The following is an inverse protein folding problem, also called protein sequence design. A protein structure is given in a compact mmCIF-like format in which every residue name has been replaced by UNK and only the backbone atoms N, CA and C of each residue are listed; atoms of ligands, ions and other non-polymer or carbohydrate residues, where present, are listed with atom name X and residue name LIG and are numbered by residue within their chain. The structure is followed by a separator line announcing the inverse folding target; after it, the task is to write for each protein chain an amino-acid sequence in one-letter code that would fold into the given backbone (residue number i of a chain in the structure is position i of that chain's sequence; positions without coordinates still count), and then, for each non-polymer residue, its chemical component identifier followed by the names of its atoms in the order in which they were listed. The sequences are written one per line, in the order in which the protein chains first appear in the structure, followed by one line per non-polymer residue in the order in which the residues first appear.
data_IF_324107295018
#
_entry.id   IF_324107295018
#
_cell.length_a   1.000
_cell.length_b   1.000
_cell.length_c   1.000
_cell.angle_alpha   90.00
_cell.angle_beta   90.00
_cell.angle_gamma   90.00
#
_symmetry.space_group_name_H-M   'P 1'
#
loop_
_entity.id
_entity.type
_entity.pdbx_description
1 polymer ?
#
# COMPACT_ATOMS: atom_id res chain seq x y z
N UNK A 1 11.31 -21.38 17.97
CA UNK A 1 12.61 -21.36 18.19
C UNK A 1 13.11 -19.42 18.48
N UNK A 2 13.65 -19.25 19.09
CA UNK A 2 14.24 -18.17 19.14
C UNK A 2 16.10 -17.57 19.10
N UNK A 3 16.16 -16.53 19.05
CA UNK A 3 17.70 -15.79 18.57
C UNK A 3 18.54 -16.44 19.93
N UNK A 4 18.09 -16.32 20.79
CA UNK A 4 18.99 -17.17 22.38
C UNK A 4 19.42 -18.64 22.22
N UNK A 5 17.89 -19.75 21.56
CA UNK A 5 18.51 -20.87 21.51
C UNK A 5 19.26 -21.08 20.09
N UNK A 6 19.43 -20.01 19.60
CA UNK A 6 20.31 -20.07 17.98
C UNK A 6 21.84 -19.70 18.80
N UNK A 7 22.09 -18.64 19.45
CA UNK A 7 23.60 -18.07 19.77
C UNK A 7 23.85 -19.27 20.86
N UNK A 8 23.14 -20.29 21.84
CA UNK A 8 22.91 -20.72 22.28
C UNK A 8 23.31 -22.22 21.95
N UNK A 9 23.04 -22.42 20.62
CA UNK A 9 23.64 -23.94 19.69
C UNK A 9 25.28 -23.42 19.19
N UNK A 10 24.94 -22.08 18.77
CA UNK A 10 26.50 -21.71 17.89
C UNK A 10 27.78 -21.72 19.50
N UNK A 11 27.15 -21.62 20.36
CA UNK A 11 27.89 -21.65 21.42
C UNK A 11 28.33 -23.28 21.73
N UNK A 12 27.34 -24.02 21.57
CA UNK A 12 27.75 -25.47 22.03
C UNK A 12 28.37 -25.81 20.85
N UNK A 13 28.12 -25.52 19.48
CA UNK A 13 28.91 -26.51 18.45
C UNK A 13 30.28 -25.79 18.61
N UNK A 14 30.91 -24.78 19.16
CA UNK A 14 31.99 -23.66 19.20
C UNK A 14 32.41 -24.05 20.15
N UNK A 15 32.29 -24.42 21.07
CA UNK A 15 33.03 -25.33 22.73
C UNK A 15 32.90 -26.62 22.32
N UNK A 16 32.36 -27.66 21.39
CA UNK A 16 32.87 -29.06 20.82
C UNK A 16 34.00 -28.81 19.87
N UNK A 17 34.11 -27.51 19.09
CA UNK A 17 35.14 -27.39 18.37
C UNK A 17 36.46 -26.64 19.37
N UNK A 18 36.87 -26.30 20.32
CA UNK A 18 37.19 -26.13 21.24
C UNK A 18 37.81 -24.68 21.40
N UNK A 19 36.63 -23.98 21.15
CA UNK A 19 36.19 -22.60 21.14
C UNK A 19 35.59 -21.95 22.30
N UNK A 20 36.01 -20.98 22.96
CA UNK A 20 35.51 -20.28 24.44
C UNK A 20 34.78 -19.52 23.67
N UNK A 21 33.50 -19.30 23.39
CA UNK A 21 32.87 -17.81 23.06
C UNK A 21 31.33 -17.31 24.17
N UNK A 22 31.57 -15.95 24.38
CA UNK A 22 30.55 -14.94 25.36
C UNK A 22 29.38 -15.00 24.17
N UNK A 23 28.64 -15.25 25.12
CA UNK A 23 27.28 -14.47 24.17
C UNK A 23 27.37 -13.49 23.55
N UNK A 24 27.60 -12.25 24.13
CA UNK A 24 28.22 -10.81 23.30
C UNK A 24 28.95 -11.33 22.23
N UNK A 25 29.81 -11.72 22.00
CA UNK A 25 30.43 -12.07 20.57
C UNK A 25 29.86 -12.92 19.91
N UNK A 26 29.11 -14.33 20.33
CA UNK A 26 28.30 -14.77 19.48
C UNK A 26 27.31 -13.92 18.76
N UNK A 27 26.70 -13.29 19.34
CA UNK A 27 26.01 -12.27 18.40
C UNK A 27 26.43 -11.04 17.25
N UNK A 28 27.43 -11.08 17.97
CA UNK A 28 28.60 -9.64 16.98
C UNK A 28 28.87 -10.55 15.90
N UNK A 29 29.22 -12.07 15.79
CA UNK A 29 29.28 -12.99 15.08
C UNK A 29 28.37 -13.11 14.13
N UNK A 30 27.55 -13.68 14.54
CA UNK A 30 25.70 -13.64 13.94
C UNK A 30 25.81 -12.11 12.80
N UNK A 31 25.63 -11.41 13.73
CA UNK A 31 25.78 -9.82 12.97
C UNK A 31 26.34 -9.66 11.44
N UNK A 32 27.43 -10.13 11.53
CA UNK A 32 28.63 -10.57 10.58
C UNK A 32 28.45 -10.84 9.16
N UNK A 33 27.96 -12.33 9.99
CA UNK A 33 27.47 -12.81 8.69
C UNK A 33 26.04 -13.03 7.81
N UNK A 34 25.54 -11.56 8.18
CA UNK A 34 24.73 -10.91 7.35
C UNK A 34 25.01 -9.37 7.23
N UNK A 35 26.13 -9.16 7.02
CA UNK A 35 27.44 -7.87 6.68
C UNK A 35 27.00 -6.95 7.45
N UNK A 36 26.59 -7.52 8.73
CA UNK A 36 26.19 -5.94 9.68
C UNK A 36 27.69 -5.76 10.76
N UNK A 37 28.22 -4.76 11.24
CA UNK A 37 29.29 -4.51 12.09
C UNK A 37 29.01 -5.00 13.78
N UNK A 38 28.00 -4.59 13.71
CA UNK A 38 27.51 -4.87 15.40
C UNK A 38 26.20 -5.50 15.52
N UNK A 39 25.54 -6.23 16.25
CA UNK A 39 24.13 -7.13 17.02
C UNK A 39 23.44 -5.66 17.07
N UNK A 40 23.77 -4.43 17.81
CA UNK A 40 23.07 -3.44 17.85
C UNK A 40 22.12 -2.73 16.35
N UNK A 41 23.48 -2.98 15.51
CA UNK A 41 22.93 -2.31 14.15
C UNK A 41 22.13 -3.21 13.03
N UNK A 42 22.19 -4.35 13.13
CA UNK A 42 21.95 -5.70 13.14
C UNK A 42 20.05 -5.45 13.07
N UNK A 43 19.78 -5.60 14.68
CA UNK A 43 18.72 -5.37 14.74
C UNK A 43 17.44 -3.85 15.04
N UNK A 44 18.45 -2.62 15.09
CA UNK A 44 17.47 -1.40 14.39
C UNK A 44 17.11 -1.68 13.14
N UNK A 45 17.90 -2.47 12.15
CA UNK A 45 17.53 -2.47 10.88
C UNK A 45 16.61 -3.74 10.27
N UNK A 46 16.69 -4.74 10.86
CA UNK A 46 16.24 -6.20 10.81
C UNK A 46 15.82 -6.66 11.71
N UNK A 47 15.09 -8.00 11.32
CA UNK A 47 14.67 -9.27 11.46
C UNK A 47 15.54 -10.37 10.92
N UNK A 48 15.60 -11.18 12.08
CA UNK A 48 16.13 -12.36 11.54
C UNK A 48 14.74 -13.67 11.08
N UNK A 49 14.98 -14.43 10.28
CA UNK A 49 13.97 -15.48 10.00
C UNK A 49 14.50 -16.62 9.64
N UNK A 50 13.81 -17.80 9.85
CA UNK A 50 14.07 -19.09 9.62
C UNK A 50 13.01 -20.12 8.60
N UNK A 51 13.33 -19.16 7.20
CA UNK A 51 12.22 -19.88 6.73
C UNK A 51 13.25 -20.40 5.43
N UNK A 52 12.78 -22.09 5.09
CA UNK A 52 13.32 -22.78 4.47
C UNK A 52 14.14 -22.36 2.73
N UNK A 53 13.01 -21.15 2.07
CA UNK A 53 13.66 -20.24 0.69
C UNK A 53 14.08 -19.11 1.04
N UNK A 54 14.45 -19.00 2.21
CA UNK A 54 14.09 -17.79 2.36
C UNK A 54 12.94 -16.56 2.11
N UNK A 55 12.92 -15.38 1.90
CA UNK A 55 11.91 -14.46 0.98
C UNK A 55 12.79 -14.38 -0.13
N UNK A 56 12.38 -15.47 -0.99
CA UNK A 56 13.47 -15.04 -2.01
C UNK A 56 13.19 -14.20 -3.37
N UNK A 57 11.64 -13.11 -2.81
CA UNK A 57 11.59 -11.82 -2.92
C UNK A 57 11.90 -10.70 -2.18
N UNK A 58 12.33 -9.52 -2.54
CA UNK A 58 13.06 -7.96 -2.36
C UNK A 58 12.71 -7.40 -1.21
N UNK A 59 12.40 -8.26 0.13
CA UNK A 59 12.45 -8.00 1.59
C UNK A 59 13.22 -8.92 2.25
N UNK A 60 13.42 -10.13 1.98
CA UNK A 60 14.88 -10.80 2.76
C UNK A 60 16.20 -10.81 1.94
N UNK A 61 16.98 -11.27 2.25
CA UNK A 61 18.31 -11.34 2.43
C UNK A 61 18.91 -12.25 2.93
N UNK A 62 19.60 -13.39 1.94
CA UNK A 62 20.62 -14.35 2.62
C UNK A 62 21.83 -14.25 2.88
N UNK A 63 22.16 -14.78 3.85
CA UNK A 63 23.94 -14.11 4.45
C UNK A 63 24.60 -14.26 3.28
N UNK A 64 25.17 -12.69 3.35
CA UNK A 64 26.59 -12.66 2.42
C UNK A 64 27.85 -13.73 2.93
N UNK A 65 27.20 -14.65 1.82
CA UNK A 65 28.24 -15.98 2.04
C UNK A 65 29.79 -15.53 2.38
N UNK A 66 30.30 -14.46 2.63
CA UNK A 66 31.88 -14.44 3.06
C UNK A 66 32.11 -14.37 4.40
N UNK A 67 32.77 -15.89 4.20
CA UNK A 67 33.38 -16.05 5.50
C UNK A 67 34.28 -14.86 5.82
N UNK A 68 34.73 -14.17 4.94
CA UNK A 68 35.90 -12.64 5.20
C UNK A 68 35.36 -11.85 6.54
N UNK A 69 33.99 -12.02 6.49
CA UNK A 69 33.57 -10.88 7.57
C UNK A 69 33.36 -11.44 8.91
N UNK A 70 32.87 -12.79 8.59
CA UNK A 70 32.86 -13.32 9.78
C UNK A 70 34.53 -13.49 10.63
N UNK A 71 35.19 -14.10 9.88
CA UNK A 71 36.40 -13.96 10.23
C UNK A 71 36.70 -12.77 10.71
N UNK A 72 37.23 -11.73 9.80
CA UNK A 72 37.18 -10.37 10.52
C UNK A 72 36.61 -9.54 11.64
N UNK A 73 35.38 -9.99 12.00
CA UNK A 73 34.80 -9.69 13.18
C UNK A 73 35.14 -10.56 14.60
N UNK A 74 35.69 -11.79 13.91
CA UNK A 74 36.45 -12.52 15.10
C UNK A 74 37.57 -12.06 15.50
N UNK A 75 38.13 -11.65 14.76
CA UNK A 75 39.63 -10.91 15.26
C UNK A 75 39.60 -9.40 15.36
N UNK A 76 38.40 -8.69 15.45
CA UNK A 76 38.21 -7.45 16.40
C UNK A 76 37.46 -7.91 17.51
N UNK A 77 37.34 -9.29 17.66
CA UNK A 77 36.78 -9.53 19.01
C UNK A 77 37.65 -9.88 20.29
N UNK A 78 39.15 -10.18 19.62
CA UNK A 78 39.90 -10.71 20.27
C UNK A 78 40.35 -12.23 20.08
N UNK A 79 40.09 -12.78 19.24
CA UNK A 79 39.99 -14.10 18.46
C UNK A 79 41.43 -13.94 18.34
N UNK A 80 41.96 -15.68 18.47
CA UNK A 80 43.18 -15.44 18.21
C UNK A 80 43.46 -15.77 16.38
N UNK A 81 44.03 -15.44 15.54
CA UNK A 81 44.06 -15.65 13.89
C UNK A 81 43.89 -16.83 13.78
N UNK A 82 44.57 -17.67 14.05
CA UNK A 82 44.71 -19.15 13.57
C UNK A 82 43.55 -19.65 13.58
N UNK A 83 42.51 -19.27 14.41
CA UNK A 83 41.11 -19.31 15.14
C UNK A 83 40.14 -18.97 14.21
N UNK A 84 40.30 -17.79 13.98
CA UNK A 84 39.28 -16.59 13.24
C UNK A 84 38.63 -17.36 11.93
N UNK A 85 39.27 -18.25 11.55
CA UNK A 85 38.67 -18.50 10.00
C UNK A 85 37.99 -19.79 10.56
N UNK A 86 38.24 -20.84 11.07
CA UNK A 86 37.59 -21.71 11.74
C UNK A 86 36.20 -21.82 12.25
N UNK A 87 36.71 -20.49 13.18
CA UNK A 87 34.94 -19.74 13.57
C UNK A 87 34.10 -19.52 12.81
N UNK A 88 34.92 -18.94 11.62
CA UNK A 88 33.49 -18.06 10.63
C UNK A 88 32.63 -19.08 9.73
N UNK A 89 33.57 -20.32 9.38
CA UNK A 89 33.46 -21.16 9.05
C UNK A 89 32.00 -21.97 9.82
N UNK A 90 32.22 -22.36 10.96
CA UNK A 90 30.85 -22.77 11.95
C UNK A 90 29.94 -22.06 12.27
N UNK A 91 30.09 -20.74 12.30
CA UNK A 91 29.43 -19.46 12.67
C UNK A 91 28.10 -19.87 11.00
N UNK A 92 28.75 -19.61 9.89
CA UNK A 92 27.93 -19.75 8.44
C UNK A 92 27.27 -21.06 8.78
N UNK A 93 27.92 -22.56 8.50
CA UNK A 93 27.26 -23.62 8.84
C UNK A 93 26.10 -23.65 9.62
N UNK A 94 26.35 -23.08 11.05
CA UNK A 94 24.94 -22.74 11.70
C UNK A 94 24.02 -22.16 11.60
N UNK A 95 24.46 -20.63 10.36
CA UNK A 95 23.33 -19.80 9.66
C UNK A 95 22.78 -20.69 8.73
N UNK A 96 23.61 -21.29 7.78
CA UNK A 96 23.30 -22.11 6.88
C UNK A 96 22.01 -23.66 7.70
N UNK A 97 22.33 -24.09 8.25
CA UNK A 97 21.56 -25.36 9.06
C UNK A 97 20.53 -24.94 9.56
N UNK A 98 20.68 -23.86 10.33
CA UNK A 98 19.10 -22.93 10.83
C UNK A 98 18.30 -22.26 9.63
N UNK A 99 18.92 -22.36 8.31
CA UNK A 99 17.76 -21.60 7.18
C UNK A 99 17.88 -20.21 7.67
N UNK A 100 19.02 -19.57 8.41
CA UNK A 100 18.69 -18.01 8.34
C UNK A 100 18.76 -17.01 7.44
N UNK A 101 18.08 -16.36 7.74
CA UNK A 101 17.28 -14.57 7.06
C UNK A 101 17.71 -13.62 7.46
N UNK A 102 17.45 -12.20 6.80
CA UNK A 102 17.50 -11.40 7.68
C UNK A 102 16.09 -10.76 6.46
N UNK A 103 15.13 -9.76 7.28
CA UNK A 103 13.88 -8.92 6.64
C UNK A 103 14.40 -7.41 7.13
N UNK A 104 14.77 -6.82 6.34
CA UNK A 104 14.35 -5.16 6.57
C UNK A 104 13.44 -4.67 7.22
N UNK A 105 12.84 -4.36 8.28
CA UNK A 105 12.21 -3.54 8.81
C UNK A 105 11.00 -2.53 7.91
N UNK A 106 11.53 -1.62 7.39
CA UNK A 106 11.40 -0.97 6.60
C UNK A 106 10.65 -1.28 5.26
N UNK A 107 11.55 -2.70 4.88
CA UNK A 107 10.56 -3.02 3.34
C UNK A 107 9.41 -3.87 3.92
N UNK A 108 8.71 -4.33 5.14
CA UNK A 108 8.05 -4.69 5.36
C UNK A 108 6.56 -3.74 5.25
N UNK A 109 6.76 -2.46 6.04
CA UNK A 109 5.76 -1.28 6.29
C UNK A 109 5.88 -0.76 4.90
N UNK A 110 6.86 -0.61 3.91
CA UNK A 110 6.65 -0.21 2.76
C UNK A 110 5.08 -1.60 1.72
N UNK A 111 5.92 -2.89 2.05
CA UNK A 111 4.50 -3.53 1.06
C UNK A 111 2.61 -3.54 1.89
N UNK A 112 3.14 -3.54 2.78
CA UNK A 112 2.14 -2.99 3.52
C UNK A 112 1.03 -1.53 3.42
N UNK A 113 1.84 -0.79 3.06
CA UNK A 113 1.61 0.71 2.56
C UNK A 113 0.94 0.28 1.26
N UNK A 114 1.57 -0.27 0.70
CA UNK A 114 1.43 -0.48 -0.95
C UNK A 114 0.22 -1.79 -0.87
N UNK A 115 -0.42 -2.47 0.33
CA UNK A 115 -1.41 -3.25 0.16
C UNK A 115 -0.93 -4.26 -0.38
N UNK A 116 0.40 -4.70 -0.57
CA UNK A 116 0.87 -5.97 -0.89
C UNK A 116 1.11 -7.50 0.01
N UNK A 117 1.16 -8.44 -0.48
CA UNK A 117 1.18 -9.97 0.21
C UNK A 117 2.27 -9.77 0.95
N UNK A 118 2.57 -10.64 2.19
CA UNK A 118 3.86 -10.96 2.89
C UNK A 118 4.42 -11.73 2.26
N UNK A 119 5.82 -12.38 1.70
CA UNK A 119 6.61 -13.31 1.65
C UNK A 119 6.06 -14.27 1.98
N UNK A 120 5.27 -15.68 1.46
CA UNK A 120 4.72 -16.27 1.99
C UNK A 120 5.30 -17.58 3.22
N UNK A 121 6.62 -17.46 3.19
CA UNK A 121 7.85 -17.86 4.30
C UNK A 121 7.84 -17.13 5.48
N UNK A 122 7.25 -16.16 5.57
CA UNK A 122 7.85 -15.15 6.68
C UNK A 122 6.43 -15.17 7.22
N UNK A 123 5.09 -15.27 7.35
CA UNK A 123 4.44 -15.43 8.07
C UNK A 123 4.69 -16.70 9.05
N UNK A 124 5.24 -17.66 8.28
CA UNK A 124 5.52 -19.35 8.77
C UNK A 124 6.68 -19.30 10.11
N UNK A 125 7.71 -18.22 10.00
CA UNK A 125 8.50 -18.32 10.64
C UNK A 125 8.97 -18.08 12.11
N UNK A 126 9.02 -19.35 12.45
CA UNK A 126 9.15 -18.96 14.06
C UNK A 126 9.78 -17.78 15.33
N UNK A 127 10.92 -18.07 13.88
CA UNK A 127 12.14 -17.18 14.60
C UNK A 127 11.62 -15.19 14.14
N UNK A 128 10.93 -15.57 13.38
CA UNK A 128 10.67 -13.32 13.10
C UNK A 128 9.42 -13.55 14.20
N UNK A 129 8.66 -14.57 14.24
CA UNK A 129 6.93 -14.26 15.28
C UNK A 129 7.45 -13.85 16.43
N UNK A 130 8.72 -14.79 17.14
CA UNK A 130 9.23 -14.63 18.39
C UNK A 130 9.78 -13.03 18.62
N UNK A 131 10.35 -12.57 17.97
CA UNK A 131 11.33 -11.57 17.41
C UNK A 131 10.06 -10.54 17.97
N UNK A 132 9.24 -10.56 17.11
CA UNK A 132 8.25 -9.70 17.09
C UNK A 132 7.15 -10.03 18.12
N UNK A 133 6.43 -10.89 18.65
CA UNK A 133 6.22 -11.19 20.24
C UNK A 133 6.99 -10.22 20.98
N UNK A 134 8.04 -10.59 20.90
CA UNK A 134 8.96 -9.91 22.34
C UNK A 134 9.33 -8.07 22.20
N UNK A 135 9.54 -7.72 21.33
CA UNK A 135 8.92 -6.16 20.74
C UNK A 135 8.39 -5.79 21.32
N UNK A 136 6.74 -6.31 20.58
CA UNK A 136 5.40 -6.27 21.26
C UNK A 136 5.51 -6.14 22.65
N UNK A 137 5.76 -6.89 23.28
CA UNK A 137 5.59 -7.09 24.77
C UNK A 137 6.44 -5.93 25.29
N UNK A 138 7.56 -5.12 24.40
CA UNK A 138 8.39 -4.14 25.33
C UNK A 138 7.69 -3.12 24.77
N UNK A 139 6.32 -2.88 24.15
CA UNK A 139 5.91 -1.86 23.98
C UNK A 139 5.97 -1.47 22.43
N UNK A 140 6.66 -2.18 21.13
CA UNK A 140 6.57 -1.61 19.59
C UNK A 140 5.23 -1.70 19.44
N UNK A 141 4.32 -0.30 19.08
CA UNK A 141 3.28 -0.40 18.18
C UNK A 141 3.42 -1.22 17.01
N UNK A 142 4.74 -1.13 16.26
CA UNK A 142 4.93 -1.14 14.94
C UNK A 142 5.07 -2.88 15.21
N UNK A 143 5.48 -3.48 16.24
CA UNK A 143 5.69 -4.68 16.19
C UNK A 143 4.55 -5.54 16.56
N UNK A 144 3.29 -4.63 17.30
CA UNK A 144 2.15 -5.23 17.38
C UNK A 144 1.37 -4.66 15.60
N UNK A 145 1.73 -3.97 15.39
CA UNK A 145 0.93 -4.17 14.07
C UNK A 145 1.23 -5.24 12.47
N UNK A 146 2.47 -5.26 12.91
CA UNK A 146 3.39 -6.63 11.93
C UNK A 146 2.50 -7.94 12.74
N UNK A 147 2.65 -8.09 13.33
CA UNK A 147 1.82 -9.70 14.14
C UNK A 147 0.42 -9.60 13.54
N UNK A 148 -0.21 -8.41 14.08
CA UNK A 148 -1.30 -8.13 13.43
C UNK A 148 -1.58 -8.65 11.78
N UNK A 149 -0.81 -8.18 11.24
CA UNK A 149 -0.62 -8.48 9.46
C UNK A 149 -0.23 -10.32 9.26
N UNK A 150 0.64 -10.37 10.22
CA UNK A 150 0.60 -12.00 10.24
C UNK A 150 -0.89 -13.07 10.67
N UNK A 151 -1.25 -12.44 11.51
CA UNK A 151 -2.22 -13.37 12.34
C UNK A 151 -4.10 -12.74 11.47
N UNK A 152 -4.02 -11.84 10.28
CA UNK A 152 -5.19 -11.43 9.26
C UNK A 152 -5.80 -12.83 8.91
N UNK A 153 -7.01 -12.18 9.64
CA UNK A 153 -8.41 -13.08 8.69
C UNK A 153 -9.45 -13.13 9.15
N UNK A 154 -10.46 -13.11 8.41
CA UNK A 154 -11.50 -13.22 8.15
C UNK A 154 -12.35 -13.80 9.48
N UNK A 155 -13.18 -13.14 9.47
CA UNK A 155 -14.58 -12.80 10.90
C UNK A 155 -14.56 -14.50 11.06
N UNK A 156 -14.52 -15.51 11.72
CA UNK A 156 -14.99 -17.09 11.54
C UNK A 156 -16.17 -16.95 12.02
N UNK A 157 -16.56 -17.78 11.22
CA UNK A 157 -18.24 -18.09 11.42
C UNK A 157 -18.50 -19.91 12.44
N UNK A 158 -18.78 -19.71 13.52
CA UNK A 158 -18.64 -21.06 13.78
C UNK A 158 -20.01 -21.96 13.48
N UNK A 159 -20.60 -21.80 12.85
CA UNK A 159 -21.98 -22.29 12.25
C UNK A 159 -21.87 -23.92 11.49
N UNK A 160 -21.22 -24.45 10.86
CA UNK A 160 -20.77 -25.84 10.60
C UNK A 160 -19.95 -26.51 11.23
N UNK A 161 -18.81 -25.98 11.87
CA UNK A 161 -18.46 -26.39 13.42
C UNK A 161 -19.46 -26.84 14.68
N UNK A 162 -20.15 -25.85 14.55
CA UNK A 162 -21.38 -26.12 15.64
C UNK A 162 -22.61 -27.65 15.43
N UNK A 163 -22.67 -27.33 13.84
CA UNK A 163 -23.07 -28.48 13.59
C UNK A 163 -22.70 -29.61 13.26
N UNK A 164 -21.68 -30.01 12.89
CA UNK A 164 -20.51 -30.67 12.87
C UNK A 164 -20.47 -31.55 14.34
N UNK A 165 -20.44 -31.08 15.51
CA UNK A 165 -20.85 -31.53 17.02
C UNK A 165 -21.77 -32.04 17.31
N UNK A 166 -23.06 -31.27 16.70
CA UNK A 166 -24.07 -32.08 16.47
C UNK A 166 -24.52 -33.66 15.98
N UNK A 167 -23.45 -34.10 15.19
CA UNK A 167 -23.56 -35.20 14.40
C UNK A 167 -24.32 -35.10 13.03
N UNK A 168 -23.99 -33.69 12.66
CA UNK A 168 -24.11 -33.58 10.98
C UNK A 168 -22.94 -34.55 10.21
N UNK A 169 -23.16 -34.92 9.55
CA UNK A 169 -22.43 -36.01 8.50
C UNK A 169 -22.29 -34.35 7.81
N UNK A 170 -20.87 -34.26 7.66
CA UNK A 170 -20.21 -32.92 6.74
C UNK A 170 -19.83 -33.64 5.33
N UNK A 171 -20.43 -33.14 4.01
CA UNK A 171 -19.50 -33.01 2.81
C UNK A 171 -17.83 -33.13 3.22
N UNK A 172 -17.39 -33.18 2.17
CA UNK A 172 -16.17 -33.03 2.07
C UNK A 172 -15.25 -31.60 2.00
N UNK A 173 -16.28 -31.35 1.15
CA UNK A 173 -16.05 -29.69 1.31
C UNK A 173 -16.27 -28.85 3.06
N UNK A 174 -17.44 -29.19 3.23
CA UNK A 174 -18.21 -28.60 4.92
C UNK A 174 -16.63 -28.92 5.91
N UNK A 175 -16.34 -30.26 5.35
CA UNK A 175 -15.12 -30.38 6.36
C UNK A 175 -13.82 -29.56 6.12
N UNK A 176 -13.37 -29.52 4.89
CA UNK A 176 -12.45 -28.02 4.74
C UNK A 176 -13.05 -27.31 5.13
N UNK A 177 -14.33 -26.62 5.09
CA UNK A 177 -14.29 -24.91 5.77
C UNK A 177 -14.19 -25.09 7.27
N UNK A 178 -14.70 -26.45 8.42
CA UNK A 178 -14.70 -26.45 9.17
C UNK A 178 -12.78 -26.49 9.55
N UNK A 179 -12.35 -27.24 8.95
CA UNK A 179 -10.32 -26.98 8.97
C UNK A 179 -10.55 -25.68 9.31
N UNK A 180 -10.66 -24.69 8.17
CA UNK A 180 -10.31 -23.15 7.77
C UNK A 180 -11.30 -22.61 9.36
N UNK A 181 -12.00 -22.72 9.61
CA UNK A 181 -12.43 -22.18 10.63
C UNK A 181 -11.87 -22.38 11.90
N UNK A 182 -10.80 -23.42 12.31
CA UNK A 182 -10.53 -24.01 13.19
C UNK A 182 -9.07 -22.97 13.35
N UNK A 183 -8.58 -22.67 12.51
CA UNK A 183 -7.31 -22.20 12.41
C UNK A 183 -7.63 -20.70 12.34
N UNK A 184 -8.61 -20.01 11.66
CA UNK A 184 -8.94 -18.94 11.69
C UNK A 184 -10.07 -18.49 13.15
N UNK A 185 -10.57 -19.25 14.09
CA UNK A 185 -10.59 -19.00 15.36
C UNK A 185 -10.00 -18.79 16.11
N UNK A 186 -8.26 -19.32 16.66
CA UNK A 186 -7.19 -19.53 16.93
C UNK A 186 -6.01 -18.15 16.29
N UNK A 187 -6.36 -17.62 15.22
CA UNK A 187 -5.84 -16.49 14.55
C UNK A 187 -6.65 -15.16 14.98
N UNK A 188 -7.89 -15.30 14.58
CA UNK A 188 -8.51 -13.78 14.99
C UNK A 188 -8.82 -13.11 16.30
N UNK A 189 -8.33 -13.71 17.24
CA UNK A 189 -8.19 -12.87 18.60
C UNK A 189 -7.06 -12.40 19.04
N UNK A 190 -6.02 -13.31 18.26
CA UNK A 190 -4.74 -12.70 17.94
C UNK A 190 -4.97 -11.39 17.07
N UNK A 191 -5.20 -11.35 15.92
CA UNK A 191 -5.38 -10.32 14.92
C UNK A 191 -6.13 -8.88 15.68
N UNK A 192 -6.99 -8.98 16.16
CA UNK A 192 -7.76 -8.62 16.97
C UNK A 192 -7.26 -7.47 17.93
N UNK A 193 -6.31 -8.36 19.22
CA UNK A 193 -5.68 -7.67 20.35
C UNK A 193 -4.64 -6.71 19.32
N UNK A 194 -4.03 -7.86 18.69
CA UNK A 194 -2.58 -6.72 18.26
C UNK A 194 -2.79 -5.48 17.56
N UNK A 195 -3.70 -5.49 16.52
CA UNK A 195 -4.55 -4.88 16.00
C UNK A 195 -4.85 -3.34 16.54
N UNK A 196 -5.49 -3.52 17.51
CA UNK A 196 -6.01 -2.96 18.60
C UNK A 196 -4.41 -2.05 19.26
N UNK A 197 -3.76 -3.04 19.74
CA UNK A 197 -2.94 -2.14 20.53
C UNK A 197 -1.90 -1.95 19.91
N UNK A 198 -1.51 -1.55 18.20
CA UNK A 198 -0.95 -1.15 17.26
C UNK A 198 -1.90 0.15 17.15
N UNK A 199 -3.03 -0.03 17.02
CA UNK A 199 -3.95 1.76 16.92
C UNK A 199 -3.66 2.59 18.11
N UNK A 200 -3.64 1.78 19.12
CA UNK A 200 -3.50 2.93 20.36
C UNK A 200 -2.09 2.82 20.67
N UNK A 201 -1.35 2.64 20.64
CA UNK A 201 0.02 3.01 20.17
C UNK A 201 0.54 3.46 19.29
N UNK A 202 -0.28 4.39 18.67
CA UNK A 202 0.07 5.53 17.45
C UNK A 202 0.25 4.98 16.13
N UNK A 203 0.01 3.95 15.74
CA UNK A 203 0.45 3.44 14.38
C UNK A 203 -1.46 3.46 13.37
N UNK A 204 -0.97 4.92 12.66
CA UNK A 204 -2.10 5.51 11.73
C UNK A 204 -2.72 4.12 10.83
N UNK A 205 -2.21 3.70 9.99
CA UNK A 205 -2.66 2.81 8.98
C UNK A 205 -2.93 1.61 10.25
N UNK A 206 -2.90 1.37 11.37
CA UNK A 206 -3.40 -0.02 11.95
C UNK A 206 -4.72 0.48 12.49
N UNK A 207 -5.01 2.07 13.01
CA UNK A 207 -6.81 2.25 13.22
C UNK A 207 -7.20 2.29 12.40
N UNK A 208 -6.69 2.29 11.01
CA UNK A 208 -7.68 2.70 9.74
C UNK A 208 -8.10 1.30 9.56
N UNK A 209 -6.81 0.23 9.51
CA UNK A 209 -7.53 -1.16 9.89
C UNK A 209 -8.31 -1.43 10.36
N UNK A 210 -8.18 -1.29 11.75
CA UNK A 210 -8.99 -1.65 12.61
C UNK A 210 -10.23 -1.16 12.08
N UNK A 211 -10.27 0.21 12.06
CA UNK A 211 -12.08 0.90 11.71
C UNK A 211 -12.53 -0.15 10.87
N UNK A 212 -12.08 -0.44 9.85
CA UNK A 212 -12.73 -1.25 8.74
C UNK A 212 -12.71 -2.50 9.04
N UNK A 213 -12.07 -3.53 9.55
CA UNK A 213 -11.94 -4.46 9.90
C UNK A 213 -12.78 -5.18 10.85
N UNK A 214 -13.44 -4.27 11.60
CA UNK A 214 -13.94 -4.00 12.88
C UNK A 214 -15.23 -3.20 13.05
N UNK A 215 -15.65 -1.95 11.78
CA UNK A 215 -16.29 -1.44 11.66
C UNK A 215 -16.87 -1.00 12.86
N UNK A 216 -15.80 -0.21 13.61
CA UNK A 216 -16.07 0.84 14.53
C UNK A 216 -15.60 2.27 14.05
N UNK A 217 -16.41 3.39 14.49
CA UNK A 217 -16.23 4.00 13.59
C UNK A 217 -14.76 5.56 14.31
N UNK A 218 -14.49 5.04 15.92
CA UNK A 218 -13.81 5.68 16.57
C UNK A 218 -12.57 5.51 16.50
N UNK A 219 -11.90 4.31 15.68
CA UNK A 219 -11.18 3.96 15.14
C UNK A 219 -10.69 4.34 14.05
N UNK A 220 -11.53 5.33 12.87
CA UNK A 220 -11.60 6.12 12.02
C UNK A 220 -11.00 7.11 12.62
N UNK A 221 -11.36 7.60 13.10
CA UNK A 221 -11.09 9.38 14.20
C UNK A 221 -10.01 9.03 14.95
N UNK A 222 -9.59 8.07 15.21
CA UNK A 222 -8.35 7.84 15.66
C UNK A 222 -7.06 8.27 14.41
N UNK A 223 -7.43 7.28 13.43
CA UNK A 223 -6.24 7.43 12.10
C UNK A 223 -6.44 9.00 11.53
N UNK A 224 -7.80 9.33 11.45
CA UNK A 224 -7.94 10.60 11.30
C UNK A 224 -7.15 11.88 12.15
N UNK A 225 -7.09 11.45 12.81
CA UNK A 225 -5.84 12.44 13.99
C UNK A 225 -4.46 12.17 14.21
N UNK A 226 -4.37 10.74 13.84
CA UNK A 226 -2.86 10.08 14.40
C UNK A 226 -1.97 11.02 12.71
N UNK A 227 -0.49 11.05 13.04
CA UNK A 227 0.50 11.70 12.26
C UNK A 227 1.02 10.29 11.58
N UNK A 228 1.40 10.30 10.40
CA UNK A 228 2.05 9.40 9.68
C UNK A 228 1.78 8.56 8.41
N UNK A 229 2.25 7.96 7.80
CA UNK A 229 1.73 7.12 6.46
C UNK A 229 0.53 6.59 6.56
N UNK A 230 -0.41 7.07 5.89
CA UNK A 230 -1.76 6.24 5.99
C UNK A 230 -2.19 5.96 4.10
N UNK A 231 -3.21 5.19 3.63
CA UNK A 231 -3.50 4.82 2.11
C UNK A 231 -4.79 6.15 2.34
N UNK A 232 -4.58 7.16 1.81
CA UNK A 232 -5.26 8.17 1.83
C UNK A 232 -7.06 7.56 1.06
N UNK A 233 -6.57 6.89 0.23
CA UNK A 233 -8.05 6.56 -0.56
C UNK A 233 -8.92 5.28 0.51
N UNK A 234 -8.52 4.61 1.08
CA UNK A 234 -8.59 3.54 1.84
C UNK A 234 -9.36 4.61 3.21
N UNK A 235 -8.42 5.69 3.49
CA UNK A 235 -9.32 6.54 4.22
C UNK A 235 -10.37 7.33 4.01
N UNK A 236 -10.75 7.59 2.26
CA UNK A 236 -11.93 7.69 1.71
C UNK A 236 -12.64 6.95 1.92
N UNK A 237 -12.47 5.67 1.75
CA UNK A 237 -13.40 4.82 1.58
C UNK A 237 -14.10 4.33 2.97
N UNK A 238 -13.51 4.60 3.84
CA UNK A 238 -13.69 4.44 5.28
C UNK A 238 -14.23 5.50 5.74
N UNK A 239 -14.27 6.61 5.16
CA UNK A 239 -14.53 8.02 5.69
C UNK A 239 -16.84 8.07 6.11
N UNK A 240 -16.77 8.12 7.81
CA UNK A 240 -18.00 8.16 8.13
C UNK A 240 -18.94 9.27 7.36
N UNK A 241 -18.56 10.22 6.79
CA UNK A 241 -19.12 11.48 6.55
C UNK A 241 -19.03 11.80 5.17
N UNK A 242 -19.42 12.63 3.84
CA UNK A 242 -18.99 13.08 3.15
C UNK A 242 -18.24 14.28 2.92
N UNK A 243 -17.87 14.74 4.15
CA UNK A 243 -16.91 15.81 4.27
C UNK A 243 -15.58 15.10 4.61
N UNK A 244 -15.32 14.22 5.45
CA UNK A 244 -14.62 13.27 5.56
C UNK A 244 -13.62 12.60 4.54
N UNK A 245 -14.86 12.15 3.67
CA UNK A 245 -14.34 11.27 2.35
C UNK A 245 -13.86 12.44 1.21
N UNK A 246 -14.34 13.73 1.36
CA UNK A 246 -13.74 14.77 0.02
C UNK A 246 -12.55 15.08 0.70
N UNK A 247 -12.41 15.63 2.13
CA UNK A 247 -11.10 15.61 2.42
C UNK A 247 -10.05 14.22 2.17
N UNK A 248 -10.22 13.34 2.24
CA UNK A 248 -9.23 11.83 2.05
C UNK A 248 -9.28 12.11 0.60
N UNK A 249 -10.16 12.10 -0.41
CA UNK A 249 -9.89 11.95 -1.40
C UNK A 249 -9.58 13.18 -2.14
N UNK A 250 -9.25 14.47 -1.50
CA UNK A 250 -8.23 15.45 -1.88
C UNK A 250 -7.02 15.03 -1.86
N UNK A 251 -6.44 14.63 -0.43
CA UNK A 251 -5.12 13.45 -0.31
C UNK A 251 -5.02 12.54 -1.41
N UNK A 252 -5.42 11.62 -1.88
CA UNK A 252 -5.37 10.47 -2.65
C UNK A 252 -5.40 11.31 -4.00
N UNK A 253 -6.08 12.26 -4.96
CA UNK A 253 -5.87 12.84 -6.03
C UNK A 253 -4.81 13.64 -6.37
N UNK A 254 -3.86 13.76 -5.48
CA UNK A 254 -2.80 14.12 -5.59
C UNK A 254 -2.01 13.19 -6.51
N UNK A 255 -2.26 11.73 -6.19
CA UNK A 255 -1.18 10.98 -6.83
C UNK A 255 -2.29 9.81 -7.81
N UNK A 256 -3.49 9.39 -7.70
CA UNK A 256 -4.61 8.80 -8.07
C UNK A 256 -5.57 9.37 -8.64
N UNK A 257 -5.39 8.67 -10.11
CA UNK A 257 -6.22 9.64 -10.89
C UNK A 257 -7.46 9.45 -10.61
N UNK A 258 -7.73 8.05 -10.35
CA UNK A 258 -9.68 7.47 -9.90
C UNK A 258 -9.98 8.34 -9.04
N UNK A 259 -9.28 8.85 -8.18
CA UNK A 259 -9.78 9.79 -7.19
C UNK A 259 -9.62 10.89 -7.54
N UNK A 260 -8.97 11.59 -8.14
CA UNK A 260 -8.98 12.61 -8.69
C UNK A 260 -10.41 13.01 -9.64
N UNK A 261 -10.64 11.72 -10.47
CA UNK A 261 -12.57 12.17 -11.64
C UNK A 261 -13.41 11.85 -10.36
N UNK A 262 -13.41 11.05 -9.21
CA UNK A 262 -14.07 10.99 -8.29
C UNK A 262 -14.63 12.40 -7.62
N UNK A 263 -13.35 12.93 -7.28
CA UNK A 263 -14.04 14.52 -6.98
C UNK A 263 -14.61 15.30 -8.08
N UNK A 264 -13.72 15.18 -9.04
CA UNK A 264 -14.16 16.19 -10.06
C UNK A 264 -15.65 15.59 -10.45
N UNK A 265 -16.36 14.29 -10.26
CA UNK A 265 -17.87 13.87 -10.68
C UNK A 265 -18.61 14.71 -9.43
N UNK A 266 -17.89 14.72 -8.27
CA UNK A 266 -18.49 15.45 -7.04
C UNK A 266 -18.88 16.41 -7.29
N UNK A 267 -18.08 17.44 -8.39
CA UNK A 267 -18.15 19.40 -8.42
C UNK A 267 -17.41 19.67 -7.85
N UNK A 268 -15.86 18.88 -7.25
CA UNK A 268 -14.72 19.53 -6.51
C UNK A 268 -14.15 20.17 -8.27
N UNK A 269 -13.93 21.85 -8.15
CA UNK A 269 -13.86 22.47 -8.85
C UNK A 269 -11.96 22.35 -8.76
N UNK A 270 -11.22 21.83 -8.31
CA UNK A 270 -10.10 21.72 -8.21
C UNK A 270 -9.64 21.28 -8.91
N UNK A 271 -10.58 19.96 -8.43
CA UNK A 271 -10.30 18.55 -9.39
C UNK A 271 -10.54 18.68 -10.83
N UNK A 272 -11.83 19.36 -11.28
CA UNK A 272 -12.09 19.37 -12.18
C UNK A 272 -11.16 20.15 -13.13
N UNK A 273 -10.67 21.62 -12.73
CA UNK A 273 -9.18 22.05 -13.29
C UNK A 273 -8.03 21.40 -13.52
N UNK A 274 -7.78 20.56 -12.64
CA UNK A 274 -6.63 20.02 -13.01
C UNK A 274 -6.86 18.90 -14.14
N UNK A 275 -8.07 18.27 -14.25
CA UNK A 275 -8.31 17.30 -15.17
C UNK A 275 -8.18 17.65 -16.50
N UNK A 276 -9.02 19.32 -16.35
CA UNK A 276 -8.90 20.14 -17.52
C UNK A 276 -7.85 20.53 -18.15
N UNK A 277 -6.97 21.05 -17.20
CA UNK A 277 -5.53 21.22 -17.98
C UNK A 277 -4.74 20.32 -18.39
N UNK A 278 -5.08 18.80 -17.60
CA UNK A 278 -4.43 18.00 -18.34
C UNK A 278 -5.32 17.14 -20.04
N UNK A 279 -6.51 18.26 -20.44
CA UNK A 279 -6.83 18.12 -21.95
C UNK A 279 -8.21 17.33 -21.79
N UNK A 280 -8.88 16.63 -20.40
CA UNK A 280 -9.93 16.39 -20.15
C UNK A 280 -11.17 17.40 -21.11
N UNK A 281 -11.51 16.98 -22.18
CA UNK A 281 -12.37 17.05 -22.76
C UNK A 281 -14.15 17.97 -21.90
N UNK A 282 -14.39 16.93 -21.04
CA UNK A 282 -15.86 16.99 -21.10
C UNK A 282 -15.74 18.27 -19.95
N UNK A 283 -14.82 18.11 -18.69
CA UNK A 283 -13.99 18.85 -17.63
C UNK A 283 -13.91 20.06 -18.09
N UNK A 284 -12.90 20.20 -19.46
CA UNK A 284 -12.84 21.60 -19.93
C UNK A 284 -14.48 22.38 -20.34
N UNK A 285 -15.25 21.49 -20.76
CA UNK A 285 -16.90 21.97 -21.42
C UNK A 285 -17.45 22.51 -20.28
N UNK A 286 -17.24 22.18 -19.11
CA UNK A 286 -18.31 21.92 -18.06
C UNK A 286 -17.57 23.09 -17.08
N UNK A 287 -16.54 23.80 -16.89
CA UNK A 287 -15.57 24.45 -16.78
C UNK A 287 -16.44 25.82 -17.28
N UNK A 288 -15.79 25.85 -18.55
CA UNK A 288 -16.56 27.07 -19.41
C UNK A 288 -18.29 27.11 -19.57
N UNK A 289 -18.58 25.92 -19.23
CA UNK A 289 -20.26 26.29 -18.93
C UNK A 289 -20.38 26.83 -17.76
N UNK A 290 -19.92 26.81 -16.67
CA UNK A 290 -19.96 27.18 -15.21
C UNK A 290 -19.12 28.37 -15.42
N UNK A 291 -18.13 28.69 -15.86
CA UNK A 291 -17.81 30.45 -15.94
C UNK A 291 -18.76 31.41 -16.92
N UNK A 292 -19.56 30.60 -17.46
CA UNK A 292 -20.70 31.49 -18.09
C UNK A 292 -22.00 31.67 -17.60
N UNK A 293 -22.32 30.24 -16.69
CA UNK A 293 -23.24 30.92 -15.72
C UNK A 293 -23.22 31.80 -14.85
N UNK A 294 -22.02 31.71 -14.45
CA UNK A 294 -21.07 33.07 -13.21
C UNK A 294 -21.15 34.23 -13.72
N UNK A 295 -21.12 34.23 -15.49
CA UNK A 295 -21.20 35.53 -15.93
C UNK A 295 -19.68 35.99 -15.78
N UNK A 296 -18.46 34.85 -15.70
CA UNK A 296 -17.04 35.18 -15.63
C UNK A 296 -16.53 34.72 -17.22
N UNK A 297 -17.07 35.73 -18.09
CA UNK A 297 -16.84 35.68 -19.76
C UNK A 297 -15.17 35.36 -20.34
N UNK A 298 -14.53 36.19 -19.27
CA UNK A 298 -13.01 35.85 -19.59
C UNK A 298 -12.47 34.31 -19.14
N UNK A 299 -12.95 33.78 -18.21
CA UNK A 299 -12.98 32.45 -17.80
C UNK A 299 -13.34 31.41 -18.62
N UNK A 300 -14.30 31.67 -19.30
CA UNK A 300 -14.86 30.62 -20.08
C UNK A 300 -14.05 30.85 -21.72
N UNK A 301 -13.47 31.88 -21.73
CA UNK A 301 -12.67 32.35 -23.10
C UNK A 301 -11.30 31.27 -22.64
N UNK A 302 -10.53 31.33 -21.62
CA UNK A 302 -9.73 30.80 -21.12
C UNK A 302 -9.48 29.28 -21.36
N UNK A 303 -10.90 28.85 -20.99
CA UNK A 303 -11.33 27.50 -20.75
C UNK A 303 -10.72 26.90 -22.73
N UNK A 304 -11.66 27.87 -22.96
CA UNK A 304 -11.45 27.35 -24.83
C UNK A 304 -10.32 27.22 -25.04
N UNK A 305 -9.15 28.08 -24.72
CA UNK A 305 -7.93 28.29 -25.14
C UNK A 305 -6.76 27.27 -24.67
N UNK A 306 -7.72 26.53 -23.66
CA UNK A 306 -6.79 25.17 -23.08
C UNK A 306 -7.31 24.04 -24.15
N UNK A 307 -8.94 24.10 -24.34
CA UNK A 307 -9.12 23.18 -25.23
C UNK A 307 -8.42 22.95 -26.82
N UNK A 308 -8.23 24.21 -27.24
CA UNK A 308 -7.59 24.71 -28.66
C UNK A 308 -6.50 23.73 -28.31
N UNK A 309 -5.36 24.17 -27.44
CA UNK A 309 -4.17 23.75 -26.74
C UNK A 309 -4.13 22.11 -27.02
N UNK A 310 -5.09 21.90 -26.46
CA UNK A 310 -5.47 20.13 -26.62
C UNK A 310 -6.02 19.78 -27.69
N UNK A 311 -6.19 20.19 -28.51
CA UNK A 311 -6.69 19.98 -30.62
C UNK A 311 -8.69 19.80 -30.24
N UNK A 312 -9.30 20.36 -29.00
CA UNK A 312 -10.47 20.57 -29.05
C UNK A 312 -10.85 21.77 -29.06
N UNK A 313 -12.10 22.03 -29.97
CA UNK A 313 -12.69 23.40 -29.77
C UNK A 313 -14.22 22.98 -29.80
N UNK A 314 -14.45 23.85 -28.54
CA UNK A 314 -15.79 23.47 -27.79
C UNK A 314 -16.47 24.92 -28.19
N UNK A 315 -16.44 25.07 -28.89
CA UNK A 315 -17.58 26.03 -30.08
C UNK A 315 -18.35 25.45 -30.98
N UNK A 316 -17.24 24.26 -31.40
CA UNK A 316 -18.06 23.82 -32.51
C UNK A 316 -18.67 22.66 -32.27
N UNK A 317 -20.15 22.32 -32.01
CA UNK A 317 -21.35 21.18 -32.34
C UNK A 317 -20.79 20.08 -33.08
N UNK A 318 -20.85 18.92 -32.13
CA UNK A 318 -20.54 17.39 -32.32
C UNK A 318 -21.83 16.84 -33.04
N UNK A 319 -23.15 17.80 -33.59
CA UNK A 319 -24.33 16.81 -33.33
C UNK A 319 -24.36 16.44 -34.68
N UNK A 320 -24.58 15.48 -34.88
CA UNK A 320 -24.97 14.26 -36.25
C UNK A 320 -26.32 13.65 -35.58
N UNK A 321 -27.43 13.63 -36.81
CA UNK A 321 -28.02 12.44 -37.45
C UNK A 321 -27.92 11.06 -37.63
N UNK A 322 -27.89 10.58 -36.41
CA UNK A 322 -27.82 8.65 -36.55
C UNK A 322 -29.17 7.71 -36.85
N UNK A 323 -29.15 6.81 -36.66
CA UNK A 323 -30.49 5.83 -37.32
C UNK A 323 -30.31 5.36 -36.03
N UNK A 324 -31.92 5.29 -36.29
CA UNK A 324 -33.12 4.40 -34.83
C UNK A 324 -33.46 3.29 -34.87
N UNK A 325 -32.00 2.50 -34.89
CA UNK A 325 -33.14 0.92 -34.60
C UNK A 325 -32.22 0.68 -35.95
N UNK A 326 -32.80 -0.97 -36.45
CA UNK A 326 -32.35 -1.86 -37.39
C UNK A 326 -31.49 -1.95 -37.46
N UNK A 327 -30.97 -2.86 -38.97
CA UNK A 327 -29.07 -2.55 -39.18
C UNK A 327 -28.59 -1.71 -39.02
N UNK A 328 -29.02 -0.43 -39.50
CA UNK A 328 -27.84 0.66 -39.51
C UNK A 328 -28.16 1.28 -37.88
N UNK A 329 -28.66 0.78 -36.82
CA UNK A 329 -29.16 1.54 -35.64
C UNK A 329 -27.57 2.20 -35.05
N UNK A 330 -26.85 3.31 -34.86
CA UNK A 330 -25.99 4.14 -34.92
C UNK A 330 -25.17 4.90 -35.67
N UNK A 331 -25.11 4.33 -36.83
CA UNK A 331 -24.68 4.81 -37.81
C UNK A 331 -25.05 6.20 -38.52
N UNK A 332 -24.26 7.16 -39.51
CA UNK A 332 -24.41 8.07 -39.33
C UNK A 332 -26.10 7.99 -40.73
N UNK A 333 -27.08 9.07 -40.43
CA UNK A 333 -28.15 8.77 -40.99
C UNK A 333 -27.72 8.91 -42.55
N UNK A 334 -28.33 7.97 -43.15
CA UNK A 334 -28.50 8.18 -44.67
C UNK A 334 -30.10 7.86 -45.40
N UNK A 335 -30.29 8.83 -45.86
CA UNK A 335 -31.63 8.91 -46.70
C UNK A 335 -32.08 7.51 -47.50
N UNK A 336 -31.16 7.50 -48.09
CA UNK A 336 -31.29 6.01 -48.99
C UNK A 336 -31.56 4.86 -48.24
N UNK A 337 -31.40 4.56 -46.34
CA UNK A 337 -32.00 3.59 -45.81
C UNK A 337 -33.36 4.36 -45.32
N UNK A 338 -33.60 5.68 -45.18
CA UNK A 338 -34.45 5.72 -44.90
C UNK A 338 -34.87 5.27 -42.89
N UNK A 339 -36.17 6.12 -42.15
CA UNK A 339 -36.62 5.60 -40.84
C UNK A 339 -36.21 6.48 -40.16
N UNK A 340 -36.46 5.92 -38.82
CA UNK A 340 -36.71 6.87 -37.57
C UNK A 340 -34.71 7.00 -37.86
N UNK A 341 -34.56 8.56 -36.66
CA UNK A 341 -33.42 9.10 -36.62
C UNK A 341 -33.58 9.68 -35.05
N UNK A 342 -32.14 9.53 -34.54
CA UNK A 342 -31.76 10.58 -33.47
C UNK A 342 -30.45 11.20 -33.52
N UNK A 343 -30.38 12.22 -32.64
CA UNK A 343 -29.35 13.29 -32.48
C UNK A 343 -28.57 12.66 -31.72
N UNK A 344 -27.47 12.88 -31.45
CA UNK A 344 -26.49 12.18 -31.20
C UNK A 344 -25.12 13.47 -31.15
N UNK A 345 -24.12 13.19 -30.32
CA UNK A 345 -23.30 14.82 -29.83
C UNK A 345 -23.37 15.80 -29.12
N UNK A 346 -23.10 16.78 -28.73
CA UNK A 346 -22.97 17.76 -27.95
C UNK A 346 -23.06 18.77 -28.84
N UNK A 347 -23.79 20.17 -28.44
CA UNK A 347 -24.31 21.06 -29.29
C UNK A 347 -22.52 22.11 -28.53
N UNK A 348 -22.17 23.24 -29.61
CA UNK A 348 -21.06 23.88 -29.40
C UNK A 348 -21.41 24.77 -28.00
N UNK A 349 -20.50 25.53 -27.73
CA UNK A 349 -20.60 26.69 -26.36
C UNK A 349 -20.64 28.01 -26.94
N UNK A 350 -21.84 28.58 -26.95
CA UNK A 350 -21.67 29.86 -27.38
C UNK A 350 -20.92 30.71 -26.61
N UNK A 351 -19.84 31.39 -26.54
CA UNK A 351 -18.91 32.18 -26.41
C UNK A 351 -19.13 33.72 -26.58
N UNK A 352 -19.10 34.47 -25.36
CA UNK A 352 -19.37 36.40 -25.60
C UNK A 352 -18.43 36.80 -26.63
N UNK A 353 -18.96 37.98 -27.48
CA UNK A 353 -17.89 38.81 -28.38
C UNK A 353 -17.08 39.43 -26.89
N UNK A 354 -15.78 39.19 -26.84
CA UNK A 354 -14.67 40.01 -25.90
C UNK A 354 -13.88 40.99 -26.68
N UNK A 355 -13.89 42.19 -26.16
CA UNK A 355 -12.69 43.09 -26.33
C UNK A 355 -11.45 42.05 -26.69
N UNK A 356 -10.69 43.19 -27.78
CA UNK A 356 -9.35 42.10 -27.80
C UNK A 356 -7.91 42.22 -26.79
N UNK A 357 -8.52 43.51 -25.64
CA UNK A 357 -7.70 43.47 -24.53
C UNK A 357 -8.04 42.18 -23.73
N UNK A 358 -9.41 41.86 -23.87
CA UNK A 358 -10.04 41.01 -22.95
C UNK A 358 -9.56 39.45 -23.15
N UNK A 359 -9.67 39.24 -24.61
CA UNK A 359 -9.29 37.86 -25.59
C UNK A 359 -7.75 38.18 -24.93
N UNK A 360 -6.86 39.50 -24.97
CA UNK A 360 -5.42 39.06 -24.66
C UNK A 360 -5.00 38.43 -23.29
N UNK A 361 -5.84 38.95 -22.26
CA UNK A 361 -6.18 38.77 -20.92
C UNK A 361 -6.61 37.07 -20.70
N UNK A 362 -7.52 36.50 -21.44
CA UNK A 362 -8.35 34.74 -21.21
C UNK A 362 -6.62 34.04 -21.71
N UNK A 363 -5.86 34.61 -22.94
CA UNK A 363 -4.93 33.54 -23.52
C UNK A 363 -3.83 33.72 -22.57
N UNK A 364 -3.50 34.60 -22.06
CA UNK A 364 -2.66 34.85 -20.57
C UNK A 364 -3.01 33.97 -19.60
N UNK A 365 -4.41 34.44 -18.73
CA UNK A 365 -4.53 33.10 -17.73
C UNK A 365 -4.88 31.62 -18.19
N UNK A 366 -4.90 31.54 -19.43
CA UNK A 366 -4.98 29.95 -20.01
C UNK A 366 -3.56 29.40 -20.25
N UNK A 367 -2.38 30.67 -20.57
CA UNK A 367 -1.29 29.93 -20.09
C UNK A 367 -0.86 29.93 -18.46
N UNK A 368 -1.06 30.63 -18.21
CA UNK A 368 -0.67 30.76 -16.86
C UNK A 368 -1.23 29.34 -16.17
N UNK A 369 -2.68 28.86 -16.25
CA UNK A 369 -2.66 27.46 -15.81
C UNK A 369 -2.33 26.72 -16.25
N UNK A 370 -1.82 26.52 -17.49
CA UNK A 370 -1.17 25.20 -17.79
C UNK A 370 0.07 24.95 -17.19
N UNK A 371 0.76 26.29 -16.99
CA UNK A 371 2.33 26.46 -16.62
C UNK A 371 2.19 26.10 -15.30
N UNK A 372 1.13 26.52 -14.40
CA UNK A 372 1.44 26.34 -13.29
C UNK A 372 1.43 24.61 -12.74
N UNK A 373 0.94 23.70 -13.33
CA UNK A 373 0.67 22.44 -13.78
C UNK A 373 1.89 21.85 -13.63
N UNK A 374 3.00 22.13 -14.31
CA UNK A 374 4.39 21.69 -14.81
C UNK A 374 5.41 21.97 -13.69
N UNK A 375 5.26 22.64 -12.30
CA UNK A 375 6.31 22.98 -11.55
C UNK A 375 5.98 21.92 -10.29
N UNK A 376 4.99 21.16 -9.95
CA UNK A 376 4.87 20.29 -9.18
C UNK A 376 4.67 18.87 -9.34
#
# INVERSE_FOLDING_TARGET
MTVSNIVHRIREQAKGAGFALKSTHTYELLASAFGQGTWASFTTRYWLTDSPDGPVDAVGERPETTHTLVAARALQLGLEPASAPQLGTLVLNAVQAARLGKVEKAAFDRLRLAGLRLPAGLPQSPLFISQLSAAASAGDAQAHHRLAAIYRCKRPNPYLYDESLKGRTLTAQETKWVDEYLGQAQHYPLYQAHLKAAAQGGVRAAALEYAEAFEDPSFFELADRLSGPVDAKRMAQAAPDASARHKWLRVAGQHDLESLEELASEGDVDAMQQLAIAGDAYHLRALAERALEDEKQIEAWAWQYIALAHGHDLTRSTLAARHDGGSHHGEFYDSDFGGPLFVDGEEGIELPQLPRRQMAEAKRLAKERMSAQSLD
#
